data_IF_102173401718
#
_entry.id   IF_102173401718
#
_cell.length_a   1.000
_cell.length_b   1.000
_cell.length_c   1.000
_cell.angle_alpha   90.00
_cell.angle_beta   90.00
_cell.angle_gamma   90.00
#
_symmetry.space_group_name_H-M   'P 1'
#
loop_
_entity.id
_entity.type
_entity.pdbx_description
1 polymer ?
#
# COMPACT_ATOMS: atom_id res chain seq x y z
N UNK A 1 24.04 15.55 -21.55
CA UNK A 1 22.95 15.76 -22.23
C UNK A 1 22.26 13.82 -21.85
N UNK A 2 21.38 13.36 -20.69
CA UNK A 2 20.90 12.00 -20.42
C UNK A 2 19.66 12.35 -20.54
N UNK A 3 18.67 11.78 -21.94
CA UNK A 3 17.77 11.85 -22.34
C UNK A 3 16.97 10.90 -21.48
N UNK A 4 15.92 11.39 -20.10
CA UNK A 4 15.18 10.38 -19.44
C UNK A 4 14.20 10.31 -20.28
N UNK A 5 14.04 8.88 -21.10
CA UNK A 5 13.29 8.23 -21.19
C UNK A 5 12.54 8.23 -20.22
N UNK A 6 10.78 8.97 -20.65
CA UNK A 6 9.58 8.34 -20.12
C UNK A 6 9.10 7.04 -20.25
N UNK A 7 8.43 5.86 -19.58
CA UNK A 7 7.98 4.57 -19.51
C UNK A 7 7.05 5.05 -20.31
N UNK A 8 7.06 4.06 -21.21
CA UNK A 8 6.22 3.66 -22.45
C UNK A 8 4.79 3.14 -22.26
N UNK A 9 4.48 2.76 -21.16
CA UNK A 9 3.05 2.09 -20.56
C UNK A 9 2.57 3.17 -19.46
N UNK A 10 1.83 3.59 -19.47
CA UNK A 10 1.11 5.01 -18.73
C UNK A 10 0.78 4.18 -17.76
N UNK A 11 0.77 4.52 -15.87
CA UNK A 11 1.11 3.95 -14.78
C UNK A 11 -0.09 3.11 -14.45
N UNK A 12 -1.22 3.50 -15.37
CA UNK A 12 -2.61 2.33 -15.28
C UNK A 12 -2.62 0.87 -14.85
N UNK A 13 -1.23 0.78 -15.63
CA UNK A 13 -1.26 -1.28 -16.57
C UNK A 13 -0.73 -1.41 -14.99
N UNK A 14 0.08 -1.09 -14.16
CA UNK A 14 0.65 -1.73 -13.69
C UNK A 14 -0.22 -3.02 -12.30
N UNK A 15 0.35 -4.46 -13.14
CA UNK A 15 -0.38 -5.09 -12.53
C UNK A 15 0.66 -6.20 -12.00
N UNK A 16 1.40 -6.38 -11.13
CA UNK A 16 2.16 -7.58 -10.35
C UNK A 16 1.41 -8.82 -9.79
N UNK A 17 2.32 -9.77 -10.62
CA UNK A 17 1.65 -11.04 -9.75
C UNK A 17 3.21 -11.82 -9.53
N UNK A 18 2.15 -13.13 -8.55
CA UNK A 18 3.62 -13.62 -8.00
C UNK A 18 2.70 -14.61 -6.88
N UNK A 19 3.80 -15.89 -6.82
CA UNK A 19 2.96 -16.88 -5.70
C UNK A 19 1.77 -16.59 -5.19
N UNK A 20 0.88 -16.90 -6.58
CA UNK A 20 -0.86 -16.90 -6.22
C UNK A 20 -1.27 -15.67 -5.75
N UNK A 21 -0.70 -14.60 -6.07
CA UNK A 21 -1.47 -13.04 -5.83
C UNK A 21 -1.05 -12.52 -7.05
N UNK A 22 -2.56 -11.22 -7.47
CA UNK A 22 -2.75 -10.72 -7.97
C UNK A 22 -2.63 -8.97 -7.64
N UNK A 23 -1.90 -8.20 -7.47
CA UNK A 23 -2.32 -7.29 -7.23
C UNK A 23 -2.88 -6.02 -8.65
N UNK A 24 -3.44 -5.03 -8.34
CA UNK A 24 -4.05 -3.94 -9.06
C UNK A 24 -4.49 -2.77 -8.81
N UNK A 25 -4.70 -1.86 -9.52
CA UNK A 25 -5.21 -0.55 -9.06
C UNK A 25 -6.96 -1.26 -8.80
N UNK A 26 -7.82 -0.62 -7.86
CA UNK A 26 -9.41 -1.20 -8.11
C UNK A 26 -10.01 -0.06 -9.15
N UNK A 27 -10.95 -0.95 -9.47
CA UNK A 27 -11.89 -0.95 -10.07
C UNK A 27 -13.48 -0.70 -9.63
N UNK A 28 -14.37 -0.36 -10.45
CA UNK A 28 -15.74 -0.24 -9.87
C UNK A 28 -16.33 -1.15 -9.60
N UNK A 29 -15.91 -2.72 -10.05
CA UNK A 29 -16.46 -4.30 -9.96
C UNK A 29 -15.77 -4.55 -8.72
N UNK A 30 -14.90 -3.65 -8.04
CA UNK A 30 -13.93 -4.69 -6.84
C UNK A 30 -15.13 -3.65 -5.23
N UNK A 31 -16.39 -2.97 -5.60
CA UNK A 31 -17.11 -2.26 -4.41
C UNK A 31 -17.64 -3.39 -3.92
N UNK A 32 -18.15 -4.26 -3.87
CA UNK A 32 -18.77 -5.68 -3.38
C UNK A 32 -18.00 -6.17 -2.41
N UNK A 33 -17.23 -6.64 -2.91
CA UNK A 33 -15.75 -7.77 -2.19
C UNK A 33 -15.00 -6.50 -1.12
N UNK A 34 -14.52 -5.40 -1.60
CA UNK A 34 -14.48 -4.43 -0.81
C UNK A 34 -15.05 -4.00 0.25
N UNK A 35 -16.46 -3.55 -0.39
CA UNK A 35 -17.20 -2.99 1.01
C UNK A 35 -17.01 -3.88 2.37
N UNK A 36 -17.45 -5.41 1.91
CA UNK A 36 -18.26 -6.56 2.88
C UNK A 36 -16.52 -6.45 3.55
N UNK A 37 -14.95 -6.78 2.87
CA UNK A 37 -14.02 -7.10 3.37
C UNK A 37 -14.14 -5.83 4.59
N UNK A 38 -14.29 -4.93 4.33
CA UNK A 38 -13.61 -3.68 5.26
C UNK A 38 -14.57 -3.62 6.09
N UNK A 39 -15.74 -3.77 5.98
CA UNK A 39 -17.15 -4.00 7.08
C UNK A 39 -16.61 -5.06 8.03
N UNK A 40 -16.78 -6.36 7.74
CA UNK A 40 -16.22 -7.63 8.50
C UNK A 40 -14.81 -7.13 9.01
N UNK A 41 -14.01 -6.32 9.02
CA UNK A 41 -12.93 -6.64 9.23
C UNK A 41 -12.60 -5.21 10.42
N UNK A 42 -14.06 -4.03 10.53
CA UNK A 42 -13.82 -3.05 11.11
C UNK A 42 -13.23 -3.02 12.16
N UNK A 43 -13.65 -3.35 13.39
CA UNK A 43 -12.84 -3.77 14.78
C UNK A 43 -11.42 -4.06 14.40
N UNK A 44 -10.84 -4.68 13.83
CA UNK A 44 -9.18 -5.16 13.73
C UNK A 44 -8.69 -4.19 13.31
N UNK A 45 -9.61 -3.60 12.08
CA UNK A 45 -8.57 -2.46 11.65
C UNK A 45 -8.45 -0.84 11.87
N UNK A 46 -9.79 -0.68 12.70
CA UNK A 46 -9.86 0.94 13.93
C UNK A 46 -8.41 0.86 14.44
N UNK A 47 -8.00 0.14 15.19
CA UNK A 47 -7.01 0.56 16.05
C UNK A 47 -5.66 1.45 15.14
N UNK A 48 -5.41 0.74 14.01
CA UNK A 48 -4.11 0.56 12.81
C UNK A 48 -4.81 2.00 12.02
N UNK A 49 -5.62 2.67 11.79
CA UNK A 49 -6.08 3.47 10.68
C UNK A 49 -6.78 5.13 10.80
N UNK A 50 -6.72 6.03 10.33
CA UNK A 50 -7.58 7.17 10.55
C UNK A 50 -9.01 6.83 10.83
N UNK A 51 -9.54 7.63 11.16
CA UNK A 51 -11.25 7.52 11.13
C UNK A 51 -11.69 7.74 10.30
N UNK A 52 -12.53 6.37 9.48
CA UNK A 52 -13.52 6.31 8.61
C UNK A 52 -14.66 7.50 8.88
N UNK A 53 -14.81 8.08 7.21
CA UNK A 53 -15.55 9.05 6.68
C UNK A 53 -17.07 8.08 6.86
N UNK A 54 -18.12 8.75 7.46
CA UNK A 54 -19.54 7.92 7.88
C UNK A 54 -20.03 6.86 6.49
N UNK A 55 -19.57 8.08 5.43
CA UNK A 55 -20.10 7.59 4.04
C UNK A 55 -18.36 6.27 2.89
N UNK A 56 -17.37 6.04 4.06
CA UNK A 56 -16.41 5.46 3.63
C UNK A 56 -16.62 4.23 3.00
N UNK A 57 -17.62 3.28 3.26
CA UNK A 57 -17.98 1.85 2.39
C UNK A 57 -19.04 2.14 1.43
N UNK A 58 -20.08 3.35 1.37
CA UNK A 58 -20.90 3.41 0.51
C UNK A 58 -20.52 3.68 -0.82
N UNK A 59 -21.11 2.88 -1.90
CA UNK A 59 -20.40 2.96 -3.48
C UNK A 59 -20.38 4.32 -4.04
N UNK A 60 -21.33 5.30 -3.73
CA UNK A 60 -20.93 6.53 -3.55
C UNK A 60 -19.75 7.21 -3.16
N UNK A 61 -19.36 6.81 -1.92
CA UNK A 61 -18.32 7.40 -1.41
C UNK A 61 -16.59 5.80 -2.29
N UNK A 62 -16.73 5.12 -2.86
CA UNK A 62 -16.14 4.11 -3.00
C UNK A 62 -15.57 4.58 -5.02
N UNK A 63 -16.95 5.23 -5.35
CA UNK A 63 -16.98 6.13 -6.75
C UNK A 63 -15.77 7.08 -6.72
N UNK A 64 -16.13 8.41 -5.52
CA UNK A 64 -14.91 9.42 -5.30
C UNK A 64 -13.47 8.76 -5.08
N UNK A 65 -13.35 7.93 -4.21
CA UNK A 65 -12.10 6.93 -4.07
C UNK A 65 -11.67 6.86 -5.65
N UNK A 66 -12.04 6.00 -6.31
CA UNK A 66 -11.38 6.01 -7.77
C UNK A 66 -11.21 7.11 -7.85
N UNK A 67 -11.62 7.70 -8.45
CA UNK A 67 -11.40 9.25 -9.40
C UNK A 67 -10.49 9.65 -8.29
N UNK A 68 -10.15 10.50 -7.09
CA UNK A 68 -9.41 10.30 -6.57
C UNK A 68 -8.32 9.59 -7.07
N UNK A 69 -7.79 8.39 -7.09
CA UNK A 69 -6.98 7.33 -7.60
C UNK A 69 -6.54 7.66 -8.99
N UNK A 70 -7.55 7.53 -9.83
CA UNK A 70 -7.01 8.02 -10.65
C UNK A 70 -6.61 9.18 -11.19
N UNK A 71 -6.91 10.60 -10.95
CA UNK A 71 -6.24 11.53 -10.51
C UNK A 71 -4.56 11.65 -9.91
N UNK A 72 -4.03 11.01 -8.95
CA UNK A 72 -2.96 10.53 -8.29
C UNK A 72 -2.15 9.50 -8.88
N UNK A 73 -2.49 8.81 -9.55
CA UNK A 73 -1.93 8.16 -10.79
C UNK A 73 -1.54 8.90 -11.69
N UNK A 74 -2.59 9.67 -12.62
CA UNK A 74 -2.04 10.50 -13.57
C UNK A 74 -0.68 11.27 -13.49
N UNK A 75 -1.13 11.87 -11.97
CA UNK A 75 -0.21 13.08 -11.74
C UNK A 75 0.90 12.52 -10.72
N UNK A 76 1.26 10.93 -10.85
CA UNK A 76 2.83 10.31 -10.81
C UNK A 76 2.58 10.41 -8.76
N UNK A 77 1.45 10.82 -7.78
CA UNK A 77 1.33 11.38 -6.39
C UNK A 77 1.16 9.80 -5.95
N UNK A 78 0.38 8.98 -6.21
CA UNK A 78 0.17 7.72 -5.53
C UNK A 78 -0.44 6.66 -6.33
N UNK A 79 0.09 5.28 -6.43
CA UNK A 79 -0.69 4.03 -6.37
C UNK A 79 -1.23 2.93 -6.08
N UNK A 80 -2.16 3.23 -5.62
CA UNK A 80 -3.11 2.34 -5.25
C UNK A 80 -3.66 0.58 -5.59
N UNK A 81 -3.16 -0.24 -4.63
CA UNK A 81 -3.30 -1.48 -5.30
C UNK A 81 -4.30 -2.40 -4.44
N UNK A 82 -5.19 -3.40 -4.85
CA UNK A 82 -6.01 -4.37 -4.23
C UNK A 82 -5.10 -5.65 -4.65
N UNK A 83 -4.77 -6.37 -3.35
CA UNK A 83 -4.22 -7.87 -3.76
C UNK A 83 -5.74 -8.81 -3.29
N UNK A 84 -5.49 -9.27 -4.65
CA UNK A 84 -6.35 -10.98 -4.95
C UNK A 84 -5.55 -11.90 -4.63
N UNK A 85 -6.22 -13.43 -4.51
CA UNK A 85 -5.89 -14.28 -4.34
C UNK A 85 -6.09 -15.29 -5.64
N UNK A 86 -5.09 -15.39 -6.79
CA UNK A 86 -5.91 -15.41 -8.15
C UNK A 86 -6.63 -16.79 -8.21
N UNK A 87 -6.32 -17.88 -7.36
CA UNK A 87 -7.21 -18.79 -7.27
C UNK A 87 -8.53 -18.84 -7.70
N UNK A 88 -9.18 -17.69 -7.14
CA UNK A 88 -10.71 -17.65 -6.91
C UNK A 88 -10.97 -16.50 -7.00
N UNK A 89 -9.63 -14.90 -6.90
CA UNK A 89 -10.38 -14.06 -7.25
C UNK A 89 -10.89 -12.90 -5.51
N UNK A 90 -10.97 -14.16 -4.89
CA UNK A 90 -10.58 -13.29 -3.27
C UNK A 90 -10.30 -11.99 -3.28
N UNK A 91 -10.85 -11.34 -2.56
CA UNK A 91 -9.83 -9.63 -2.32
C UNK A 91 -9.18 -10.39 -0.81
N UNK A 92 -8.11 -9.76 -0.67
CA UNK A 92 -7.03 -10.30 0.58
C UNK A 92 -7.15 -8.84 1.54
N UNK A 93 -6.89 -7.68 0.35
CA UNK A 93 -6.28 -6.69 1.48
C UNK A 93 -5.73 -5.49 0.24
N UNK A 94 -5.23 -4.34 0.61
CA UNK A 94 -4.52 -3.27 -0.71
C UNK A 94 -3.36 -3.17 0.07
N UNK A 95 -2.63 -2.41 -1.27
CA UNK A 95 -1.39 -1.73 -0.81
C UNK A 95 -1.39 0.00 -1.26
N UNK A 96 -1.12 0.96 -1.04
CA UNK A 96 -1.07 1.72 -1.44
C UNK A 96 0.32 2.43 -1.29
N UNK A 97 1.11 2.66 -2.27
CA UNK A 97 2.33 3.73 -2.66
C UNK A 97 1.38 5.05 -2.70
N UNK A 98 2.32 5.90 -1.77
CA UNK A 98 1.50 7.58 -1.80
C UNK A 98 3.12 8.42 -1.44
N UNK A 99 2.76 9.51 -1.52
CA UNK A 99 3.89 10.66 -1.67
C UNK A 99 4.83 10.09 -2.16
N UNK A 100 4.51 9.89 -3.44
CA UNK A 100 5.69 10.20 -4.56
C UNK A 100 6.27 10.69 -4.92
N UNK A 101 7.74 10.89 -4.55
CA UNK A 101 8.59 12.30 -4.95
C UNK A 101 9.61 11.88 -5.47
N UNK A 102 10.03 12.84 -6.35
CA UNK A 102 11.08 12.15 -7.66
C UNK A 102 12.47 13.29 -7.50
N UNK A 103 12.79 13.70 -8.23
CA UNK A 103 14.20 14.53 -8.50
C UNK A 103 15.45 13.90 -7.37
N UNK A 104 15.67 15.01 -6.33
CA UNK A 104 16.88 14.11 -5.88
C UNK A 104 16.55 12.89 -4.80
N UNK A 105 14.91 12.95 -4.66
CA UNK A 105 14.68 12.12 -3.50
C UNK A 105 14.36 10.83 -4.67
N UNK A 106 13.31 10.43 -5.17
CA UNK A 106 13.28 9.21 -5.55
C UNK A 106 12.44 8.69 -4.75
N UNK A 107 11.45 9.04 -3.53
CA UNK A 107 10.83 7.67 -2.95
C UNK A 107 9.07 7.35 -2.69
N UNK A 108 8.64 6.59 -2.17
CA UNK A 108 7.09 7.22 -1.93
C UNK A 108 6.98 6.32 -0.54
N UNK A 109 5.86 6.42 0.05
CA UNK A 109 5.48 5.80 1.54
C UNK A 109 4.73 4.92 0.98
N UNK A 110 4.97 3.41 1.85
CA UNK A 110 3.73 2.52 1.37
C UNK A 110 3.03 2.37 2.60
N UNK A 111 1.71 2.06 2.45
CA UNK A 111 0.44 1.84 3.69
C UNK A 111 -0.58 0.74 2.83
N UNK A 112 -0.54 -0.40 4.25
CA UNK A 112 -1.53 -1.61 3.48
C UNK A 112 -2.33 -1.96 4.67
N UNK A 113 -2.93 -2.78 4.33
CA UNK A 113 -4.09 -3.04 5.04
C UNK A 113 -4.34 -4.47 4.78
N UNK A 114 -4.88 -5.65 5.53
CA UNK A 114 -5.31 -6.93 5.22
C UNK A 114 -6.50 -7.13 5.91
N UNK A 115 -7.27 -7.74 5.61
CA UNK A 115 -8.91 -8.40 5.86
C UNK A 115 -8.72 -9.26 6.93
N UNK A 116 -9.58 -8.89 7.81
CA UNK A 116 -9.23 -9.87 9.19
C UNK A 116 -9.21 -11.51 8.80
N UNK A 117 -10.12 -12.22 7.79
CA UNK A 117 -9.91 -13.32 7.90
C UNK A 117 -8.76 -13.63 7.40
N UNK A 118 -7.48 -12.99 6.76
CA UNK A 118 -6.44 -13.08 6.41
C UNK A 118 -5.13 -12.71 6.65
N UNK A 119 -5.59 -12.01 8.10
CA UNK A 119 -4.32 -11.88 8.96
C UNK A 119 -3.64 -13.04 9.18
N UNK A 120 -2.09 -12.98 9.36
CA UNK A 120 -1.61 -13.85 9.94
C UNK A 120 -0.80 -14.93 9.30
N UNK A 121 -1.57 -15.01 7.71
CA UNK A 121 -1.35 -16.31 6.90
C UNK A 121 -0.44 -15.84 5.99
N UNK A 122 0.48 -14.96 6.25
CA UNK A 122 1.60 -14.34 5.43
C UNK A 122 1.30 -13.52 3.76
N UNK A 123 0.45 -13.60 3.79
CA UNK A 123 -0.08 -12.76 2.39
C UNK A 123 0.36 -11.30 2.26
N UNK A 124 0.50 -10.75 3.78
CA UNK A 124 0.80 -9.42 3.21
C UNK A 124 2.41 -8.99 3.41
N UNK A 125 3.06 -10.05 3.15
CA UNK A 125 4.17 -10.04 3.32
C UNK A 125 4.76 -10.61 1.82
N UNK A 126 3.63 -11.98 1.20
CA UNK A 126 4.11 -12.03 -0.02
C UNK A 126 3.90 -10.77 -0.96
N UNK A 127 2.66 -10.35 -0.78
CA UNK A 127 2.45 -9.02 -1.69
C UNK A 127 2.98 -7.76 -1.46
N UNK A 128 3.52 -7.88 -0.38
CA UNK A 128 4.75 -6.61 -0.62
C UNK A 128 6.60 -7.10 -1.43
N UNK A 129 6.48 -8.33 -0.91
CA UNK A 129 7.63 -8.83 -1.87
C UNK A 129 7.30 -8.81 -3.32
N UNK A 130 6.21 -9.05 -4.16
CA UNK A 130 5.40 -9.17 -5.44
C UNK A 130 5.22 -7.88 -5.75
N UNK A 131 4.85 -6.82 -5.25
CA UNK A 131 5.33 -5.58 -5.58
C UNK A 131 6.29 -5.02 -5.50
N UNK A 132 7.36 -4.92 -4.85
CA UNK A 132 8.35 -4.22 -4.71
C UNK A 132 9.28 -4.28 -5.98
N UNK A 133 9.69 -5.04 -7.03
CA UNK A 133 10.30 -5.12 -7.86
C UNK A 133 9.60 -4.56 -8.95
N UNK A 134 8.62 -3.96 -8.69
CA UNK A 134 7.79 -3.00 -9.51
C UNK A 134 7.98 -1.90 -9.12
N UNK A 135 8.34 -1.39 -7.60
CA UNK A 135 8.04 -0.17 -7.12
C UNK A 135 9.72 0.30 -7.79
N UNK A 136 10.71 -0.64 -7.43
CA UNK A 136 11.96 0.12 -7.74
C UNK A 136 12.45 0.12 -9.68
N UNK A 137 11.75 -1.03 -9.58
CA UNK A 137 12.49 -0.96 -11.32
C UNK A 137 11.16 -0.27 -12.17
N UNK A 138 9.81 -0.58 -12.41
CA UNK A 138 9.33 0.30 -13.51
C UNK A 138 9.07 1.77 -13.00
N UNK A 139 9.12 2.01 -11.65
CA UNK A 139 8.44 3.03 -11.06
C UNK A 139 9.92 3.85 -10.71
N UNK A 140 10.66 3.29 -11.02
CA UNK A 140 12.27 3.38 -10.87
C UNK A 140 12.72 4.44 -9.54
N UNK A 141 12.22 3.66 -8.63
CA UNK A 141 12.20 4.58 -7.15
C UNK A 141 13.68 4.07 -6.36
N UNK A 142 14.12 4.91 -5.83
CA UNK A 142 15.85 4.28 -5.07
C UNK A 142 15.03 4.41 -3.66
N UNK A 143 13.99 4.83 -2.95
CA UNK A 143 13.94 4.43 -1.57
C UNK A 143 11.91 4.32 -1.10
N UNK A 144 11.78 3.10 -0.50
CA UNK A 144 10.81 2.56 -0.19
C UNK A 144 10.05 3.28 1.27
N UNK A 145 9.59 3.84 1.59
CA UNK A 145 8.86 4.03 3.39
C UNK A 145 7.55 3.91 3.81
N UNK A 146 7.96 3.80 4.98
CA UNK A 146 6.83 2.92 5.91
C UNK A 146 6.87 3.55 7.13
N UNK A 147 5.69 3.54 7.74
CA UNK A 147 5.53 4.21 9.47
C UNK A 147 4.56 3.31 9.99
N UNK A 148 4.93 2.75 11.40
CA UNK A 148 3.78 2.02 12.00
C UNK A 148 4.03 2.27 13.42
N UNK A 149 2.54 1.82 14.01
CA UNK A 149 2.66 2.55 15.45
C UNK A 149 3.63 1.07 16.07
N UNK A 150 4.03 1.57 17.31
CA UNK A 150 4.94 1.27 18.06
C UNK A 150 4.14 -0.91 18.47
N UNK A 151 3.32 -0.75 18.92
CA UNK A 151 2.37 -1.70 18.98
C UNK A 151 2.04 -2.50 18.18
N UNK A 152 2.34 -2.21 16.77
CA UNK A 152 1.40 -2.95 15.87
C UNK A 152 3.12 -4.04 15.30
N UNK A 153 2.79 -5.20 16.17
CA UNK A 153 3.85 -5.96 16.01
C UNK A 153 3.48 -7.26 14.80
N UNK A 154 2.61 -7.14 13.96
CA UNK A 154 2.30 -7.63 12.87
C UNK A 154 2.66 -7.13 11.72
N UNK A 155 2.46 -5.69 11.52
CA UNK A 155 3.20 -4.65 10.59
C UNK A 155 4.81 -4.72 10.51
N UNK A 156 5.26 -4.13 11.90
CA UNK A 156 6.74 -4.43 12.30
C UNK A 156 7.44 -5.67 11.47
N UNK A 157 7.05 -6.78 11.66
CA UNK A 157 7.21 -7.90 11.03
C UNK A 157 7.19 -8.93 10.05
N UNK A 158 6.15 -7.36 9.44
CA UNK A 158 5.69 -8.06 8.00
C UNK A 158 7.23 -6.69 7.10
N UNK A 159 7.25 -5.33 7.68
CA UNK A 159 8.50 -4.80 7.07
C UNK A 159 9.71 -5.30 6.75
N UNK A 160 10.14 -5.72 8.22
CA UNK A 160 11.32 -6.79 8.36
C UNK A 160 11.45 -7.98 7.79
N UNK A 161 10.54 -8.44 7.59
CA UNK A 161 10.52 -10.04 6.63
C UNK A 161 10.71 -9.39 5.21
N UNK A 162 10.28 -8.41 4.85
CA UNK A 162 10.62 -7.63 3.27
C UNK A 162 12.12 -6.99 3.27
N UNK A 163 12.81 -6.96 4.25
CA UNK A 163 14.12 -6.14 4.48
C UNK A 163 13.94 -4.92 4.88
N UNK A 164 13.14 -3.83 5.08
CA UNK A 164 13.13 -2.85 5.74
C UNK A 164 13.55 -2.58 6.76
N UNK A 165 14.61 -1.74 6.86
CA UNK A 165 15.24 -1.24 8.09
C UNK A 165 14.37 -0.26 8.84
N UNK A 166 14.72 -0.61 10.46
CA UNK A 166 13.96 0.62 10.72
C UNK A 166 14.53 1.48 11.22
N UNK A 167 14.80 2.78 11.18
CA UNK A 167 15.27 4.20 11.26
C UNK A 167 15.33 5.25 11.99
N UNK A 168 14.07 5.09 12.90
CA UNK A 168 13.79 6.04 14.09
C UNK A 168 12.30 6.10 14.60
N UNK A 169 12.00 6.50 15.32
CA UNK A 169 10.49 7.06 15.95
C UNK A 169 10.27 8.45 15.90
N UNK A 170 8.97 8.39 15.01
CA UNK A 170 8.63 10.22 15.08
C UNK A 170 7.30 10.10 15.72
N UNK A 171 7.70 11.14 16.97
CA UNK A 171 7.01 11.61 18.10
C UNK A 171 5.81 12.05 17.64
N UNK A 172 3.99 11.64 18.00
CA UNK A 172 2.68 12.00 17.21
C UNK A 172 2.87 12.39 16.02
N UNK A 173 3.30 11.50 14.78
CA UNK A 173 3.66 11.75 13.36
C UNK A 173 2.24 11.25 12.85
N UNK A 174 1.34 10.48 13.27
CA UNK A 174 -0.17 10.53 12.31
C UNK A 174 -1.26 10.42 13.43
N UNK A 175 -2.14 10.76 13.02
CA UNK A 175 -3.47 10.73 13.11
C UNK A 175 -3.78 9.76 13.46
N UNK A 176 -4.34 8.62 13.95
CA UNK A 176 -4.97 7.12 13.72
C UNK A 176 -5.75 7.10 15.09
N UNK A 177 -6.96 6.71 14.66
CA UNK A 177 -8.36 6.67 15.27
C UNK A 177 -8.42 7.57 16.06
N UNK A 178 -8.28 9.15 15.31
CA UNK A 178 -8.68 10.34 16.19
C UNK A 178 -7.55 10.95 17.19
N UNK A 179 -6.20 9.76 17.43
CA UNK A 179 -5.36 10.11 18.69
C UNK A 179 -3.98 10.52 17.78
N UNK A 180 -3.38 11.14 17.68
CA UNK A 180 -2.14 11.41 17.40
C UNK A 180 -0.90 10.24 18.00
N UNK A 181 -0.59 9.27 17.53
CA UNK A 181 0.46 8.49 17.60
C UNK A 181 1.57 8.29 17.58
N UNK A 182 2.91 8.26 18.12
CA UNK A 182 4.37 7.58 17.55
C UNK A 182 4.38 6.52 16.76
N UNK A 183 5.35 7.04 15.58
CA UNK A 183 5.32 5.39 14.75
C UNK A 183 6.88 5.45 14.77
N UNK A 184 6.99 4.18 14.27
CA UNK A 184 8.50 3.75 14.02
C UNK A 184 8.65 4.16 12.68
N UNK A 185 9.76 4.34 12.41
CA UNK A 185 10.13 4.47 11.38
C UNK A 185 11.13 3.65 10.33
N UNK A 186 10.75 3.39 9.27
CA UNK A 186 11.50 2.49 8.19
C UNK A 186 11.98 2.91 7.08
N UNK A 187 12.62 2.06 6.87
CA UNK A 187 13.33 2.42 4.97
C UNK A 187 13.89 1.35 4.42
N UNK A 188 13.56 1.13 3.53
CA UNK A 188 14.48 -0.08 2.16
C UNK A 188 14.69 0.63 0.93
N UNK A 189 16.16 0.76 0.64
CA UNK A 189 16.64 1.24 -0.30
C UNK A 189 16.89 -0.05 -1.65
N UNK A 190 16.93 0.58 -2.87
CA UNK A 190 16.73 -0.23 -4.25
C UNK A 190 18.08 -1.08 -4.13
N UNK A 191 19.44 -0.68 -3.42
CA UNK A 191 20.79 -1.53 -3.54
C UNK A 191 20.54 -2.48 -2.21
N UNK A 192 19.72 -2.68 -1.21
CA UNK A 192 19.26 -3.58 -0.35
C UNK A 192 17.88 -4.31 -0.43
N UNK A 193 17.31 -4.41 -1.34
CA UNK A 193 16.44 -5.05 -2.30
C UNK A 193 17.04 -6.31 -2.44
N UNK A 194 17.30 -7.28 -2.31
CA UNK A 194 17.30 -8.63 -2.55
C UNK A 194 16.07 -9.64 -3.31
N UNK A 195 15.60 -9.32 -4.65
CA UNK A 195 14.42 -9.95 -5.42
C UNK A 195 14.23 -11.23 -5.14
#
# INVERSE_FOLDING_TARGET
MALFRLPSSGPAALAPRGHGLLLRAPQMSDYVQWAQLRESSRAYLTPWEPIWPSDDLTRAGFRRRLRRYAEDIAADRSYPFIVFRESDGTMIGGITLANVRRGIVQAGTIGYWVGEPYAHRGYMTTALRVLLPTLFGELNLHRIEAACIPSNTPSIRVLEKCGFTREGLARRYLCINGIWQDHLLFGLLHEDFRG
#
